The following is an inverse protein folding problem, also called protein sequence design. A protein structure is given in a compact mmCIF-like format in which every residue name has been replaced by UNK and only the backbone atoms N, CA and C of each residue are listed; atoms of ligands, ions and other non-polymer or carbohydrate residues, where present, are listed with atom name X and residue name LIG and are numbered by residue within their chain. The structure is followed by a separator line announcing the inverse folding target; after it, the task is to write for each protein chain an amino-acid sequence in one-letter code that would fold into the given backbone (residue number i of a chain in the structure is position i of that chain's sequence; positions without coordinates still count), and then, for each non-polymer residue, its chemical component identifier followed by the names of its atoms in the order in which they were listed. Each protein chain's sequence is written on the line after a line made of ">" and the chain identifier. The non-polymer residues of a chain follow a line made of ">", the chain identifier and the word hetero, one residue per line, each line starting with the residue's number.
data_IF_146255802771
#
_entry.id   IF_146255802771
#
_cell.length_a   1.000
_cell.length_b   1.000
_cell.length_c   1.000
_cell.angle_alpha   90.00
_cell.angle_beta   90.00
_cell.angle_gamma   90.00
#
_symmetry.space_group_name_H-M   'P 1'
#
loop_
_entity.id
_entity.type
_entity.pdbx_description
1 polymer ?
#
# COMPACT_ATOMS: atom_id res chain seq x y z
N UNK A 1 15.97 -5.19 26.54
CA UNK A 1 14.56 -5.23 24.99
C UNK A 1 14.01 -6.71 24.90
N UNK A 2 12.77 -7.24 25.18
CA UNK A 2 12.05 -8.12 25.14
C UNK A 2 11.40 -7.83 23.77
N UNK A 3 11.15 -6.98 23.15
CA UNK A 3 10.74 -5.88 22.05
C UNK A 3 11.06 -4.93 21.61
N UNK A 4 10.92 -5.14 20.35
CA UNK A 4 11.37 -3.94 19.56
C UNK A 4 9.98 -3.60 18.56
N UNK A 5 9.79 -2.28 18.61
CA UNK A 5 8.80 -1.93 17.55
C UNK A 5 8.85 -0.70 16.91
N UNK A 6 9.39 -0.75 15.35
CA UNK A 6 9.91 -0.31 14.11
C UNK A 6 8.72 0.80 13.83
N UNK A 7 8.61 1.74 13.35
CA UNK A 7 7.63 3.01 13.25
C UNK A 7 8.82 3.81 11.94
N UNK A 8 8.19 3.87 11.03
CA UNK A 8 7.74 4.68 9.52
C UNK A 8 8.94 6.26 9.75
N UNK A 9 8.29 6.62 10.85
CA UNK A 9 8.72 7.78 11.43
C UNK A 9 9.07 8.59 13.15
N UNK A 10 9.41 9.61 13.34
CA UNK A 10 9.46 9.75 15.22
C UNK A 10 8.12 9.97 15.47
N UNK A 11 7.34 11.07 14.44
CA UNK A 11 5.50 11.20 15.02
C UNK A 11 5.26 10.20 15.31
N UNK A 12 4.95 8.95 14.82
CA UNK A 12 4.05 7.46 14.86
C UNK A 12 5.00 6.84 15.92
N UNK A 13 6.02 6.88 16.36
CA UNK A 13 7.03 6.24 17.28
C UNK A 13 6.65 6.88 18.52
N UNK A 14 6.48 8.03 18.75
CA UNK A 14 5.88 9.13 19.72
C UNK A 14 4.86 8.59 20.04
N UNK A 15 3.69 8.63 19.45
CA UNK A 15 2.22 8.07 19.55
C UNK A 15 2.29 7.16 19.92
N UNK A 16 3.14 5.79 19.47
CA UNK A 16 2.80 4.42 19.91
C UNK A 16 3.93 4.21 21.38
N UNK A 17 4.74 5.64 21.53
CA UNK A 17 5.57 4.73 22.64
C UNK A 17 4.22 6.00 24.09
N UNK A 18 3.40 6.95 23.91
CA UNK A 18 2.97 7.43 24.42
C UNK A 18 1.32 6.35 24.81
N UNK A 19 0.94 5.57 24.01
CA UNK A 19 -0.18 4.80 23.92
C UNK A 19 0.33 3.92 24.59
N UNK A 20 1.53 3.06 24.87
CA UNK A 20 1.79 1.97 25.41
C UNK A 20 1.87 2.59 27.35
N UNK A 21 2.51 3.56 27.48
CA UNK A 21 2.28 4.15 28.64
C UNK A 21 0.67 4.28 29.56
N UNK A 22 -0.52 4.42 28.29
CA UNK A 22 -1.86 3.77 28.71
C UNK A 22 -2.02 2.30 29.34
N UNK A 23 -1.23 1.49 29.28
CA UNK A 23 -1.20 0.45 29.37
C UNK A 23 -0.20 -0.08 30.97
N UNK A 24 -0.12 1.18 31.00
CA UNK A 24 1.09 0.83 32.20
C UNK A 24 0.50 0.46 33.49
N UNK A 25 -1.02 0.58 33.62
CA UNK A 25 -1.93 -0.04 34.59
C UNK A 25 -1.94 -1.71 34.84
N UNK A 26 -1.83 -2.22 33.95
CA UNK A 26 -1.58 -3.74 33.76
C UNK A 26 -0.94 -4.25 35.15
N UNK A 27 -1.61 -5.62 35.24
CA UNK A 27 -0.60 -6.08 36.46
C UNK A 27 0.85 -6.78 36.26
N UNK A 28 1.14 -6.84 34.69
CA UNK A 28 3.05 -6.78 34.45
C UNK A 28 3.64 -4.95 33.62
N UNK A 29 3.75 -4.22 34.46
CA UNK A 29 3.66 -3.07 33.17
C UNK A 29 5.39 -3.45 32.58
N UNK A 30 4.47 -2.49 31.56
CA UNK A 30 5.75 -2.65 30.53
C UNK A 30 6.50 -1.51 31.16
N UNK A 31 8.52 -1.72 30.63
CA UNK A 31 8.83 -0.13 30.21
C UNK A 31 9.37 0.19 28.99
N UNK A 32 8.61 0.90 28.22
CA UNK A 32 9.26 0.92 27.31
C UNK A 32 9.60 2.64 27.06
N UNK A 33 10.67 2.26 26.17
CA UNK A 33 11.71 3.41 25.69
C UNK A 33 11.56 4.21 24.22
N UNK A 34 11.54 5.07 24.06
CA UNK A 34 11.06 5.95 23.18
C UNK A 34 12.69 5.76 23.00
N UNK A 35 13.49 5.58 21.33
CA UNK A 35 14.77 5.62 20.83
C UNK A 35 14.72 6.43 20.08
N UNK A 36 15.02 7.62 19.73
CA UNK A 36 15.51 8.31 18.99
C UNK A 36 16.69 8.75 18.83
N UNK A 37 17.73 8.77 17.61
CA UNK A 37 18.94 8.93 17.41
C UNK A 37 19.15 9.79 16.33
N UNK A 38 19.84 10.98 16.99
CA UNK A 38 20.15 12.05 15.65
C UNK A 38 21.57 11.51 14.97
N UNK A 39 22.18 12.84 13.79
CA UNK A 39 22.84 12.48 12.90
C UNK A 39 24.57 12.35 13.59
N UNK A 40 24.48 12.97 14.83
CA UNK A 40 26.00 13.11 15.45
C UNK A 40 26.73 11.71 15.97
N UNK A 41 27.60 11.92 15.67
CA UNK A 41 28.54 10.47 15.53
C UNK A 41 28.37 10.26 17.00
N UNK A 42 28.35 10.76 17.97
CA UNK A 42 28.66 10.41 19.75
C UNK A 42 27.23 9.91 20.40
N UNK A 43 25.95 10.72 19.43
CA UNK A 43 24.93 10.32 20.26
C UNK A 43 24.94 8.94 20.43
N UNK A 44 25.08 8.27 19.21
CA UNK A 44 24.44 6.29 19.37
C UNK A 44 25.86 6.21 20.42
N UNK A 45 26.95 6.25 20.55
CA UNK A 45 27.91 5.70 21.22
C UNK A 45 27.53 5.78 22.58
N UNK A 46 26.95 7.27 23.29
CA UNK A 46 26.46 7.88 24.13
C UNK A 46 25.52 7.82 24.86
N UNK A 47 24.43 7.02 24.41
CA UNK A 47 23.30 6.29 24.18
C UNK A 47 23.14 5.35 25.18
N UNK A 48 22.93 5.38 26.14
CA UNK A 48 22.27 4.40 27.08
C UNK A 48 20.91 3.82 27.61
N UNK A 49 20.64 2.56 27.35
CA UNK A 49 19.69 2.18 27.40
C UNK A 49 19.30 2.08 29.13
N UNK A 50 17.85 2.54 29.45
CA UNK A 50 17.85 2.59 30.94
C UNK A 50 17.65 0.47 31.56
N UNK A 51 17.72 0.62 32.32
CA UNK A 51 17.90 -0.64 33.26
C UNK A 51 16.61 -1.02 33.37
N UNK A 52 16.15 -2.52 32.85
CA UNK A 52 14.84 -3.04 33.05
C UNK A 52 13.81 -2.36 31.79
N UNK A 53 14.20 -1.72 30.52
CA UNK A 53 14.07 -1.65 29.40
C UNK A 53 13.69 -3.04 28.78
N UNK A 54 11.98 -2.87 28.50
CA UNK A 54 11.01 -4.37 27.79
C UNK A 54 11.19 -4.07 26.76
N UNK A 55 10.75 -2.57 25.89
CA UNK A 55 9.63 -2.47 24.90
C UNK A 55 11.12 -1.19 24.19
N UNK A 56 11.14 -1.52 23.22
CA UNK A 56 12.30 0.09 22.65
C UNK A 56 11.10 0.02 21.61
N UNK A 57 10.66 1.33 21.19
CA UNK A 57 9.92 1.96 20.30
C UNK A 57 10.79 3.09 19.21
N UNK A 58 11.06 3.32 18.20
CA UNK A 58 12.24 3.69 17.42
C UNK A 58 11.80 3.93 16.12
N UNK A 59 12.22 4.12 15.29
CA UNK A 59 12.50 4.30 13.18
C UNK A 59 13.88 3.43 13.32
N UNK A 60 13.83 3.15 11.84
CA UNK A 60 14.73 2.13 11.16
C UNK A 60 16.06 3.09 11.06
N UNK A 61 16.39 4.41 11.02
CA UNK A 61 17.29 4.79 11.12
C UNK A 61 18.24 4.77 12.62
N UNK A 62 17.54 5.26 13.33
CA UNK A 62 18.18 5.12 14.57
C UNK A 62 18.23 3.80 15.35
N UNK A 63 17.30 2.57 14.93
CA UNK A 63 17.61 1.16 15.20
C UNK A 63 18.93 1.16 14.78
N UNK A 64 19.03 1.33 13.05
CA UNK A 64 20.26 0.74 12.84
C UNK A 64 21.46 1.49 13.13
N UNK A 65 21.58 2.51 13.65
CA UNK A 65 22.59 3.58 14.18
C UNK A 65 23.24 2.95 15.73
N UNK A 66 22.06 2.41 16.66
CA UNK A 66 22.39 1.73 17.81
C UNK A 66 23.10 0.72 17.08
N UNK A 67 22.73 -0.24 16.48
CA UNK A 67 22.90 -1.72 16.18
C UNK A 67 24.88 -1.47 16.08
N UNK A 68 25.00 -0.41 15.26
CA UNK A 68 26.13 -0.27 14.81
C UNK A 68 27.42 -0.25 16.47
N UNK A 69 26.83 -0.03 17.12
CA UNK A 69 27.39 0.48 18.66
C UNK A 69 26.80 -0.53 19.76
N UNK A 70 26.04 -1.15 19.64
CA UNK A 70 25.59 -2.18 20.86
C UNK A 70 25.14 -3.37 19.72
N UNK A 71 25.61 -3.69 18.84
CA UNK A 71 25.04 -5.23 18.49
C UNK A 71 24.22 -6.40 19.41
N UNK A 72 24.73 -6.32 20.36
CA UNK A 72 24.32 -7.57 21.62
C UNK A 72 23.11 -6.98 21.44
N UNK A 73 22.35 -5.76 21.23
CA UNK A 73 20.68 -5.55 21.63
C UNK A 73 19.93 -6.46 21.65
N UNK A 74 20.29 -7.73 20.54
CA UNK A 74 19.19 -8.74 20.11
C UNK A 74 19.46 -10.16 20.97
N UNK A 75 20.30 -10.15 21.91
CA UNK A 75 20.56 -11.18 22.47
C UNK A 75 19.13 -11.26 23.15
N UNK A 76 18.71 -10.33 23.91
CA UNK A 76 17.39 -10.89 24.37
C UNK A 76 16.26 -10.41 23.91
N UNK A 77 16.76 -10.26 22.20
CA UNK A 77 15.11 -9.67 21.42
C UNK A 77 14.10 -11.20 21.50
N UNK A 78 13.04 -11.05 21.60
CA UNK A 78 11.90 -11.91 20.97
C UNK A 78 11.03 -11.40 19.89
N UNK A 79 10.53 -10.33 20.51
CA UNK A 79 9.77 -9.72 19.33
C UNK A 79 9.94 -8.68 18.44
N UNK A 80 9.93 -8.98 17.22
CA UNK A 80 10.07 -7.61 16.39
C UNK A 80 8.86 -7.17 15.37
N UNK A 81 8.53 -5.98 16.15
CA UNK A 81 6.98 -5.67 15.71
C UNK A 81 7.71 -4.83 14.55
N UNK A 82 7.12 -4.91 13.41
CA UNK A 82 7.38 -3.84 12.11
C UNK A 82 5.50 -2.87 11.83
N UNK A 83 5.77 -1.36 12.00
CA UNK A 83 4.44 -0.72 12.52
C UNK A 83 4.55 -0.03 10.86
N UNK A 84 3.21 -0.08 9.75
CA UNK A 84 3.21 0.18 8.41
C UNK A 84 4.53 -0.10 7.54
N UNK A 85 4.44 -1.86 7.85
CA UNK A 85 6.02 -2.27 6.90
C UNK A 85 5.47 -1.77 5.63
N UNK A 86 4.48 -1.74 4.62
CA UNK A 86 5.04 -1.14 3.46
C UNK A 86 5.63 0.52 2.87
N UNK A 87 5.56 1.45 4.14
CA UNK A 87 6.36 2.42 4.61
C UNK A 87 7.77 2.45 4.76
N UNK A 88 7.91 1.48 5.69
CA UNK A 88 9.20 0.89 6.13
C UNK A 88 10.11 1.27 5.35
N UNK A 89 9.48 -0.13 4.00
CA UNK A 89 10.22 -0.39 3.33
C UNK A 89 10.34 0.34 1.59
N UNK A 90 9.53 1.09 1.78
CA UNK A 90 9.46 2.39 0.34
C UNK A 90 10.80 3.50 1.55
N UNK A 91 10.48 3.92 2.35
CA UNK A 91 11.57 5.06 3.09
C UNK A 91 12.54 4.58 3.70
N UNK A 92 12.85 3.41 4.26
CA UNK A 92 14.24 2.78 4.78
C UNK A 92 14.60 1.28 3.87
N UNK A 93 14.48 1.22 2.74
CA UNK A 93 14.86 -0.40 2.60
C UNK A 93 15.96 -0.80 2.79
N UNK A 94 17.08 0.02 2.75
CA UNK A 94 18.40 -0.39 3.14
C UNK A 94 18.17 -1.29 4.67
N UNK A 95 17.53 0.16 5.56
CA UNK A 95 17.85 0.26 6.24
C UNK A 95 17.15 -1.16 7.15
N UNK A 96 15.86 -1.60 6.34
CA UNK A 96 15.15 -2.59 7.40
C UNK A 96 16.27 -4.02 6.73
N UNK A 97 16.32 -4.05 5.82
CA UNK A 97 17.14 -5.45 5.51
C UNK A 97 18.02 -5.79 6.28
N UNK A 98 18.93 -4.82 6.52
CA UNK A 98 20.14 -4.84 7.74
C UNK A 98 19.75 -5.05 8.99
N UNK A 99 18.47 -4.34 9.07
CA UNK A 99 17.39 -5.21 10.92
C UNK A 99 17.24 -6.53 10.59
N UNK A 100 16.60 -6.80 9.61
CA UNK A 100 16.41 -7.98 9.71
C UNK A 100 17.33 -9.06 9.96
N UNK A 101 18.55 -8.73 9.07
CA UNK A 101 19.27 -9.84 8.63
C UNK A 101 20.37 -9.78 10.11
N UNK A 102 20.09 -8.62 10.75
CA UNK A 102 20.93 -8.88 11.79
C UNK A 102 19.86 -9.80 13.28
N UNK A 103 18.78 -9.56 13.15
CA UNK A 103 17.56 -9.98 13.52
C UNK A 103 17.52 -11.84 13.61
N UNK A 104 17.45 -12.29 12.16
CA UNK A 104 17.54 -14.04 11.53
C UNK A 104 19.13 -14.18 12.36
N UNK A 105 20.15 -13.64 12.13
CA UNK A 105 21.77 -14.05 12.59
C UNK A 105 21.35 -14.36 14.33
N UNK A 106 20.17 -13.58 14.71
CA UNK A 106 21.37 -13.70 16.20
C UNK A 106 19.84 -14.70 16.53
N UNK A 107 18.82 -15.64 15.54
CA UNK A 107 17.47 -16.24 15.85
C UNK A 107 18.52 -17.74 15.78
N UNK A 108 19.69 -18.20 15.02
CA UNK A 108 20.16 -19.16 14.64
C UNK A 108 21.14 -19.33 16.09
N UNK A 109 21.20 -18.88 16.60
CA UNK A 109 22.50 -18.79 17.87
C UNK A 109 21.54 -19.27 19.24
N UNK A 110 21.87 -20.62 18.86
CA UNK A 110 21.82 -21.34 20.12
C UNK A 110 19.45 -21.29 20.78
N UNK A 111 19.07 -22.72 20.76
CA UNK A 111 17.92 -23.36 20.92
C UNK A 111 17.18 -22.71 22.57
N UNK A 112 16.87 -21.12 22.62
CA UNK A 112 16.63 -20.82 24.01
C UNK A 112 15.29 -21.58 24.31
N UNK A 113 15.40 -21.85 25.50
CA UNK A 113 14.13 -22.50 26.69
C UNK A 113 13.01 -21.64 26.32
N UNK A 114 13.12 -20.18 26.53
CA UNK A 114 12.41 -19.39 27.25
C UNK A 114 11.41 -18.58 26.27
N UNK A 115 11.58 -18.14 25.13
CA UNK A 115 10.39 -17.97 24.00
C UNK A 115 10.92 -17.81 22.72
N UNK A 116 9.82 -17.96 21.66
CA UNK A 116 10.30 -18.35 20.31
C UNK A 116 10.70 -16.73 20.04
N UNK A 117 11.20 -16.55 18.81
CA UNK A 117 11.40 -15.49 18.25
C UNK A 117 9.99 -15.15 17.23
N UNK A 118 9.75 -14.19 16.75
CA UNK A 118 8.74 -13.70 16.44
C UNK A 118 9.14 -12.20 15.66
N UNK A 119 8.21 -12.15 14.82
CA UNK A 119 8.25 -10.61 13.89
C UNK A 119 6.88 -11.07 13.69
N UNK A 120 6.27 -9.23 13.52
CA UNK A 120 5.01 -9.01 13.54
C UNK A 120 5.07 -7.73 12.70
N UNK A 121 4.18 -8.10 11.28
CA UNK A 121 4.01 -7.07 10.55
C UNK A 121 2.35 -6.12 10.17
N UNK A 122 2.95 -5.68 10.05
CA UNK A 122 1.37 -5.00 10.02
C UNK A 122 1.09 -3.83 8.76
N UNK A 123 0.48 -4.04 8.00
CA UNK A 123 0.37 -2.26 7.12
C UNK A 123 -0.99 -2.22 6.26
N UNK A 124 -0.86 -1.39 5.29
CA UNK A 124 -2.51 -1.35 4.43
C UNK A 124 -1.96 -1.96 2.55
N UNK A 125 -0.93 -2.49 2.51
CA UNK A 125 -0.68 -2.55 0.86
C UNK A 125 0.32 -3.83 0.69
N UNK A 126 -0.29 -4.92 0.19
CA UNK A 126 0.70 -6.01 -0.04
C UNK A 126 1.61 -5.32 -1.35
N UNK A 127 2.60 -5.96 -1.72
CA UNK A 127 3.79 -5.81 -2.38
C UNK A 127 4.82 -6.73 -2.27
N UNK A 128 5.87 -6.82 -3.37
CA UNK A 128 6.93 -7.28 -3.63
C UNK A 128 7.89 -7.41 -2.66
N UNK A 129 8.24 -6.62 -1.98
CA UNK A 129 9.35 -6.32 -0.23
C UNK A 129 8.32 -7.29 0.83
N UNK A 130 6.88 -6.74 0.95
CA UNK A 130 6.00 -7.56 2.01
C UNK A 130 6.19 -9.09 1.72
N UNK A 131 5.95 -9.54 0.56
CA UNK A 131 6.14 -11.01 -0.18
C UNK A 131 7.52 -11.62 0.23
N UNK A 132 8.41 -10.45 -0.12
CA UNK A 132 9.95 -11.16 0.83
C UNK A 132 10.02 -10.98 1.83
N UNK A 133 9.52 -10.40 2.62
CA UNK A 133 9.49 -9.99 4.42
C UNK A 133 9.25 -11.76 4.78
N UNK A 134 8.02 -11.97 4.24
CA UNK A 134 7.35 -12.94 4.56
C UNK A 134 8.15 -14.38 4.49
N UNK A 135 8.25 -14.28 3.24
CA UNK A 135 8.93 -15.74 2.50
C UNK A 135 10.40 -16.24 3.48
N UNK A 136 11.18 -14.91 3.37
CA UNK A 136 12.75 -15.11 3.78
C UNK A 136 13.13 -14.74 5.39
N UNK A 137 12.25 -13.99 5.82
CA UNK A 137 12.33 -13.88 7.25
C UNK A 137 11.18 -14.43 8.76
N UNK A 138 10.36 -14.55 7.73
CA UNK A 138 9.37 -15.31 8.87
C UNK A 138 9.08 -16.47 8.87
N UNK A 139 9.02 -17.50 9.65
CA UNK A 139 9.16 -19.01 9.77
C UNK A 139 7.17 -19.06 9.97
N UNK A 140 6.75 -19.70 8.82
CA UNK A 140 5.21 -20.50 9.27
C UNK A 140 4.43 -19.10 9.54
N UNK A 141 4.11 -17.88 8.87
CA UNK A 141 3.32 -16.95 9.51
C UNK A 141 2.07 -17.29 9.00
N UNK A 142 1.12 -16.76 10.06
CA UNK A 142 -0.21 -16.21 9.69
C UNK A 142 -0.69 -15.09 9.37
N UNK A 143 -0.97 -15.14 7.90
CA UNK A 143 -1.69 -14.01 6.96
C UNK A 143 -3.09 -13.52 7.49
N UNK A 144 -2.83 -12.42 8.08
CA UNK A 144 -4.21 -12.04 8.05
C UNK A 144 -4.48 -10.97 7.33
N UNK A 145 -5.61 -11.11 6.18
CA UNK A 145 -5.53 -9.55 4.80
C UNK A 145 -6.93 -9.99 5.12
N UNK A 146 -7.76 -8.38 5.70
CA UNK A 146 -8.97 -7.24 5.78
C UNK A 146 -9.59 -6.83 4.31
N UNK A 147 -8.44 -6.29 3.73
CA UNK A 147 -8.90 -5.82 2.40
C UNK A 147 -8.84 -6.50 1.28
N UNK A 148 -10.00 -6.84 0.72
CA UNK A 148 -10.22 -7.57 -0.27
C UNK A 148 -9.21 -7.50 -1.57
N UNK A 149 -8.93 -6.23 -1.81
CA UNK A 149 -7.72 -5.85 -2.92
C UNK A 149 -6.89 -6.67 -2.75
N UNK A 150 -6.06 -6.27 -1.01
CA UNK A 150 -4.81 -6.69 -0.73
C UNK A 150 -4.81 -8.32 -1.39
N UNK A 151 -6.24 -8.85 -0.54
CA UNK A 151 -6.24 -10.60 -0.58
C UNK A 151 -6.06 -11.09 -2.28
N UNK A 152 -6.29 -10.11 -3.31
CA UNK A 152 -6.14 -10.62 -4.60
C UNK A 152 -5.26 -10.32 -5.10
N UNK A 153 -4.32 -9.56 -4.85
CA UNK A 153 -3.19 -9.34 -5.11
C UNK A 153 -2.13 -10.61 -4.38
N UNK A 154 -2.23 -10.84 -2.91
CA UNK A 154 -1.90 -11.71 -2.31
C UNK A 154 -1.58 -13.04 -3.04
N UNK A 155 -2.90 -13.77 -3.18
CA UNK A 155 -3.27 -14.86 -4.05
C UNK A 155 -3.06 -14.61 -5.46
N UNK A 156 -2.14 -13.68 -6.25
CA UNK A 156 -1.54 -13.77 -7.12
C UNK A 156 -2.91 -13.93 -8.40
N UNK A 157 -4.09 -13.40 -8.03
CA UNK A 157 -5.18 -13.33 -8.89
C UNK A 157 -4.66 -12.81 -10.20
N UNK A 158 -4.69 -13.20 -11.17
CA UNK A 158 -4.43 -12.88 -13.02
C UNK A 158 -6.10 -12.17 -12.80
N UNK A 159 -5.47 -10.53 -13.30
CA UNK A 159 -6.85 -9.42 -13.39
C UNK A 159 -6.75 -9.77 -15.24
N UNK A 160 -7.71 -9.99 -16.35
CA UNK A 160 -7.73 -10.05 -17.43
C UNK A 160 -8.88 -9.11 -17.52
N UNK A 161 -8.46 -7.54 -18.41
CA UNK A 161 -9.03 -6.68 -18.76
C UNK A 161 -9.34 -6.75 -20.01
N UNK A 162 -10.75 -6.87 -20.98
CA UNK A 162 -11.20 -6.45 -21.91
C UNK A 162 -12.00 -5.43 -22.17
N UNK A 163 -11.93 -4.49 -23.32
CA UNK A 163 -12.27 -3.25 -23.65
C UNK A 163 -13.32 -3.66 -24.70
N UNK A 164 -14.73 -3.44 -24.63
CA UNK A 164 -15.48 -3.50 -25.39
C UNK A 164 -16.63 -2.83 -25.54
N UNK A 165 -17.38 -2.46 -26.37
CA UNK A 165 -18.89 -1.49 -26.53
C UNK A 165 -19.84 -2.44 -25.69
N UNK A 166 -20.77 -1.98 -25.40
CA UNK A 166 -21.88 -2.38 -24.02
C UNK A 166 -22.78 -3.11 -24.73
N UNK A 167 -22.62 -2.97 -26.59
CA UNK A 167 -23.73 -3.58 -27.36
C UNK A 167 -22.65 -5.16 -27.53
N UNK A 168 -21.69 -5.32 -27.30
CA UNK A 168 -20.41 -6.54 -27.93
C UNK A 168 -20.33 -7.19 -26.72
N UNK A 169 -20.89 -6.24 -25.28
CA UNK A 169 -20.48 -7.46 -24.02
C UNK A 169 -21.23 -8.98 -24.09
N UNK A 170 -22.09 -9.44 -24.69
CA UNK A 170 -22.48 -10.33 -24.79
C UNK A 170 -21.35 -11.39 -25.24
N UNK A 171 -21.26 -11.07 -26.68
CA UNK A 171 -20.46 -11.95 -27.29
C UNK A 171 -18.96 -11.40 -27.21
N UNK A 172 -18.32 -10.53 -26.20
CA UNK A 172 -17.46 -10.61 -26.08
C UNK A 172 -17.28 -11.69 -24.53
N UNK A 173 -17.91 -11.71 -24.05
CA UNK A 173 -18.08 -12.88 -22.76
C UNK A 173 -18.13 -14.39 -23.61
N UNK A 174 -18.77 -14.48 -24.51
CA UNK A 174 -19.15 -15.56 -25.25
C UNK A 174 -18.04 -16.30 -25.69
N UNK A 175 -16.72 -15.32 -26.40
CA UNK A 175 -15.86 -15.42 -27.14
C UNK A 175 -14.82 -15.77 -25.81
N UNK A 176 -14.75 -15.26 -24.36
CA UNK A 176 -13.96 -15.37 -23.45
C UNK A 176 -14.17 -16.62 -22.94
N UNK A 177 -15.67 -17.58 -22.94
CA UNK A 177 -16.37 -18.88 -22.04
C UNK A 177 -15.61 -19.96 -23.26
N UNK A 178 -15.96 -19.34 -24.74
CA UNK A 178 -15.81 -20.53 -26.04
C UNK A 178 -13.76 -20.83 -25.61
N UNK A 179 -13.48 -21.08 -25.39
CA UNK A 179 -12.21 -21.49 -25.03
C UNK A 179 -11.50 -22.82 -24.67
N UNK A 180 -12.45 -23.49 -25.51
CA UNK A 180 -12.49 -25.45 -25.22
C UNK A 180 -11.01 -25.94 -24.61
N UNK A 181 -11.21 -26.40 -23.28
CA UNK A 181 -10.31 -27.98 -23.41
C UNK A 181 -11.03 -28.43 -22.30
N UNK A 182 -10.66 -30.11 -22.57
CA UNK A 182 -10.65 -31.21 -21.81
C UNK A 182 -11.55 -31.26 -20.55
N UNK A 183 -11.65 -30.25 -19.14
CA UNK A 183 -11.86 -30.08 -18.54
C UNK A 183 -12.75 -28.85 -17.44
N UNK A 184 -13.72 -29.61 -16.77
CA UNK A 184 -14.59 -28.97 -15.79
C UNK A 184 -14.02 -27.51 -15.24
N UNK A 185 -14.36 -26.53 -15.24
CA UNK A 185 -14.10 -25.56 -13.91
C UNK A 185 -15.54 -24.94 -13.27
N UNK A 186 -14.75 -24.75 -11.99
CA UNK A 186 -15.94 -23.69 -11.45
C UNK A 186 -16.17 -22.40 -11.64
N UNK A 187 -17.04 -21.86 -12.62
CA UNK A 187 -17.27 -20.54 -12.82
C UNK A 187 -17.99 -19.82 -12.40
N UNK A 188 -17.66 -18.79 -11.96
CA UNK A 188 -18.56 -17.56 -11.20
C UNK A 188 -18.66 -16.45 -12.00
N UNK A 189 -19.70 -16.13 -12.62
CA UNK A 189 -20.03 -14.65 -13.66
C UNK A 189 -21.06 -13.76 -12.75
N UNK A 190 -20.14 -12.17 -12.65
CA UNK A 190 -21.10 -11.45 -12.27
C UNK A 190 -21.46 -10.28 -13.11
N UNK A 191 -22.79 -10.20 -12.82
CA UNK A 191 -23.59 -8.94 -13.98
C UNK A 191 -24.09 -8.64 -13.24
N UNK A 192 -24.53 -7.22 -13.76
CA UNK A 192 -25.05 -6.04 -13.41
C UNK A 192 -26.62 -6.03 -13.07
N UNK A 193 -27.41 -6.68 -13.84
CA UNK A 193 -28.71 -6.88 -13.46
C UNK A 193 -28.89 -8.44 -14.09
N UNK A 194 -30.43 -9.04 -13.16
CA UNK A 194 -31.24 -10.07 -13.44
C UNK A 194 -31.09 -10.45 -14.70
N UNK A 195 -31.71 -9.50 -15.98
CA UNK A 195 -32.01 -9.81 -17.10
C UNK A 195 -30.32 -10.13 -17.79
N UNK A 196 -29.48 -9.62 -17.86
CA UNK A 196 -28.43 -10.01 -18.30
C UNK A 196 -27.66 -11.61 -17.55
N UNK A 197 -28.23 -11.91 -16.27
CA UNK A 197 -27.98 -13.36 -16.18
C UNK A 197 -28.42 -14.54 -16.88
N UNK A 198 -30.18 -14.21 -17.28
CA UNK A 198 -31.05 -15.00 -17.93
C UNK A 198 -30.30 -15.33 -19.03
N UNK A 199 -29.97 -14.02 -20.23
CA UNK A 199 -29.07 -13.96 -21.43
C UNK A 199 -27.92 -15.30 -21.12
N UNK A 200 -26.83 -14.78 -20.26
CA UNK A 200 -25.73 -15.32 -20.19
C UNK A 200 -25.85 -17.20 -19.28
N UNK A 201 -26.95 -17.46 -18.95
CA UNK A 201 -27.40 -18.71 -18.59
C UNK A 201 -27.81 -19.40 -19.95
N UNK A 202 -28.32 -18.69 -20.58
CA UNK A 202 -28.69 -19.73 -22.17
C UNK A 202 -27.83 -20.14 -22.71
N UNK A 203 -26.28 -19.48 -22.99
CA UNK A 203 -25.57 -19.22 -24.20
C UNK A 203 -23.84 -20.03 -23.58
N UNK A 204 -24.36 -21.21 -22.72
CA UNK A 204 -22.87 -21.61 -22.41
C UNK A 204 -22.47 -23.18 -22.15
N UNK A 205 -21.96 -23.96 -23.39
CA UNK A 205 -20.95 -24.89 -22.95
C UNK A 205 -19.67 -24.54 -22.95
N UNK A 206 -19.19 -25.04 -21.74
CA UNK A 206 -17.68 -24.55 -21.11
C UNK A 206 -16.70 -25.24 -21.23
N UNK A 207 -15.23 -25.07 -21.43
CA UNK A 207 -13.87 -25.39 -21.19
C UNK A 207 -13.02 -24.52 -21.09
N UNK A 208 -12.16 -24.50 -20.07
CA UNK A 208 -10.52 -23.94 -20.47
C UNK A 208 -9.58 -24.29 -19.47
N UNK A 209 -8.16 -24.53 -19.82
CA UNK A 209 -6.88 -24.47 -18.80
C UNK A 209 -6.08 -23.58 -19.00
N UNK A 210 -5.53 -23.60 -17.52
CA UNK A 210 -4.48 -23.30 -16.58
C UNK A 210 -4.69 -23.18 -15.18
N UNK A 211 -3.63 -23.62 -14.77
CA UNK A 211 -3.51 -23.62 -12.62
C UNK A 211 -3.59 -22.56 -12.11
N UNK A 212 -4.14 -21.30 -12.81
CA UNK A 212 -3.95 -19.95 -12.07
C UNK A 212 -5.41 -19.28 -11.95
N UNK A 213 -5.80 -19.13 -10.89
CA UNK A 213 -6.98 -18.11 -10.82
C UNK A 213 -7.58 -17.21 -11.37
N UNK A 214 -7.91 -17.29 -12.99
CA UNK A 214 -8.16 -15.59 -13.46
C UNK A 214 -9.13 -15.06 -12.77
N UNK A 215 -9.77 -13.79 -13.37
CA UNK A 215 -10.40 -12.70 -13.24
C UNK A 215 -10.65 -11.99 -14.53
N UNK A 216 -12.02 -12.48 -14.93
CA UNK A 216 -11.58 -11.24 -16.20
C UNK A 216 -13.34 -10.72 -16.39
N UNK A 217 -12.85 -9.02 -16.38
CA UNK A 217 -13.48 -7.89 -16.63
C UNK A 217 -13.70 -7.23 -17.82
N UNK A 218 -14.99 -7.25 -17.85
CA UNK A 218 -15.59 -6.80 -19.39
C UNK A 218 -15.87 -5.14 -18.90
N UNK A 219 -14.84 -4.38 -19.75
CA UNK A 219 -14.94 -2.82 -19.15
C UNK A 219 -15.39 -2.46 -20.75
N UNK A 220 -16.93 -1.63 -20.37
CA UNK A 220 -17.75 -0.35 -21.29
C UNK A 220 -17.82 0.93 -20.73
N UNK A 221 -18.52 1.34 -21.90
CA UNK A 221 -18.46 2.93 -21.67
C UNK A 221 -19.82 3.15 -20.59
N UNK A 222 -20.48 2.06 -20.34
CA UNK A 222 -21.41 1.91 -18.92
C UNK A 222 -20.73 2.21 -17.71
N UNK A 223 -19.03 1.48 -17.37
CA UNK A 223 -18.85 1.47 -16.46
C UNK A 223 -17.57 2.32 -16.07
N UNK A 224 -17.11 2.96 -17.46
CA UNK A 224 -15.99 3.60 -17.65
C UNK A 224 -15.20 4.12 -16.27
N UNK A 225 -16.65 4.86 -14.86
CA UNK A 225 -16.23 5.16 -13.93
C UNK A 225 -15.12 4.38 -13.22
N UNK A 226 -15.11 3.17 -13.27
CA UNK A 226 -14.42 1.98 -12.63
C UNK A 226 -12.79 1.75 -13.20
N UNK A 227 -12.96 2.31 -14.49
CA UNK A 227 -11.85 1.80 -15.40
C UNK A 227 -10.44 2.61 -14.26
N UNK A 228 -9.80 3.44 -13.91
CA UNK A 228 -9.26 4.42 -13.32
C UNK A 228 -8.65 3.31 -12.16
N UNK A 229 -9.28 2.76 -10.80
CA UNK A 229 -9.25 1.86 -9.78
C UNK A 229 -8.48 0.74 -10.54
N UNK A 230 -9.50 0.26 -11.41
CA UNK A 230 -9.07 -1.05 -12.59
C UNK A 230 -7.58 -0.84 -12.98
N UNK A 231 -7.23 0.15 -13.60
CA UNK A 231 -5.78 0.50 -13.68
C UNK A 231 -4.32 0.30 -12.90
N UNK A 232 -4.93 1.07 -11.83
CA UNK A 232 -4.36 1.60 -10.79
C UNK A 232 -4.22 -0.65 -9.95
N UNK A 233 -5.08 -1.31 -9.96
CA UNK A 233 -4.85 -2.49 -9.93
C UNK A 233 -3.85 -3.30 -10.66
N UNK A 234 -4.32 -3.20 -11.63
CA UNK A 234 -3.05 -3.94 -12.96
C UNK A 234 -1.76 -3.23 -12.16
N UNK A 235 -1.98 -2.19 -12.70
CA UNK A 235 -0.02 -1.72 -12.24
C UNK A 235 0.29 -2.28 -10.60
N UNK A 236 -0.93 -2.44 -9.96
CA UNK A 236 0.22 -3.00 -8.26
C UNK A 236 0.18 -4.38 -8.60
N UNK A 237 -0.15 -4.96 -9.62
CA UNK A 237 -0.56 -6.55 -9.78
C UNK A 237 0.29 -6.71 -11.13
N UNK A 238 1.53 -6.29 -11.44
CA UNK A 238 2.72 -6.17 -12.40
C UNK A 238 1.98 -7.03 -13.71
N UNK A 239 0.50 -6.70 -14.04
CA UNK A 239 0.33 -7.72 -14.64
C UNK A 239 0.32 -6.50 -16.35
N UNK A 240 0.31 -7.42 -17.22
CA UNK A 240 -0.09 -6.57 -18.43
C UNK A 240 -0.79 -5.71 -19.03
N UNK A 241 -0.45 -4.72 -19.55
CA UNK A 241 -1.63 -3.97 -20.03
C UNK A 241 -1.72 -2.82 -20.48
N UNK A 242 -2.90 -3.54 -21.73
CA UNK A 242 -3.23 -2.38 -23.13
C UNK A 242 -3.41 -1.21 -23.06
N UNK A 243 -2.77 -0.93 -24.21
CA UNK A 243 -2.15 0.70 -24.46
C UNK A 243 -4.04 1.38 -24.50
N UNK A 244 -4.46 0.96 -25.07
CA UNK A 244 -6.31 1.30 -24.95
C UNK A 244 -6.71 1.52 -24.11
N UNK A 245 -6.03 0.90 -23.08
CA UNK A 245 -6.86 0.79 -21.48
C UNK A 245 -5.97 2.62 -20.76
N UNK A 246 -5.21 2.74 -21.32
CA UNK A 246 -4.36 4.19 -20.94
C UNK A 246 -5.30 5.17 -21.70
N UNK A 247 -5.42 5.14 -22.78
CA UNK A 247 -6.08 5.85 -23.65
C UNK A 247 -7.50 6.10 -23.05
N UNK A 248 -8.31 5.14 -22.89
CA UNK A 248 -9.73 4.98 -21.96
C UNK A 248 -9.41 5.75 -20.65
N UNK A 249 -8.91 5.36 -20.23
CA UNK A 249 -8.66 5.97 -18.80
C UNK A 249 -8.28 7.75 -18.74
N UNK A 250 -7.22 8.18 -19.84
CA UNK A 250 -6.99 9.69 -19.99
C UNK A 250 -8.47 9.97 -20.25
N UNK A 251 -9.48 9.59 -20.75
CA UNK A 251 -10.71 10.25 -21.67
C UNK A 251 -11.73 10.16 -19.74
N UNK A 252 -11.62 9.20 -19.24
CA UNK A 252 -12.51 8.74 -18.25
C UNK A 252 -12.03 9.93 -17.25
N UNK A 253 -10.78 10.36 -16.90
CA UNK A 253 -9.68 11.28 -15.54
C UNK A 253 -10.07 12.83 -16.94
N UNK A 254 -10.15 13.09 -17.60
CA UNK A 254 -10.85 14.49 -18.35
C UNK A 254 -12.22 14.78 -17.85
N UNK A 255 -12.99 13.35 -18.48
CA UNK A 255 -14.51 13.57 -17.90
C UNK A 255 -15.00 14.05 -17.00
N UNK A 256 -13.79 13.22 -15.42
CA UNK A 256 -14.05 13.62 -14.01
C UNK A 256 -13.52 14.46 -13.59
N UNK A 257 -12.64 15.31 -14.41
CA UNK A 257 -12.41 16.81 -14.00
C UNK A 257 -13.24 17.96 -14.35
N UNK A 258 -13.80 17.74 -15.72
CA UNK A 258 -14.51 18.77 -16.08
C UNK A 258 -16.17 18.78 -14.82
N UNK A 259 -16.25 18.00 -14.30
CA UNK A 259 -17.16 17.42 -13.11
C UNK A 259 -16.70 18.60 -11.74
N UNK A 260 -15.68 18.93 -11.77
CA UNK A 260 -14.85 19.16 -10.82
C UNK A 260 -14.63 20.83 -10.85
N UNK A 261 -15.25 21.43 -11.93
CA UNK A 261 -15.43 22.79 -12.46
C UNK A 261 -16.04 24.22 -11.45
N UNK A 262 -16.30 23.59 -10.76
CA UNK A 262 -16.74 24.50 -9.22
C UNK A 262 -16.05 23.93 -8.13
N UNK A 263 -15.64 23.02 -8.08
CA UNK A 263 -14.53 22.79 -6.78
C UNK A 263 -13.61 23.96 -6.95
N UNK A 264 -13.00 23.99 -5.45
CA UNK A 264 -11.91 24.59 -5.18
C UNK A 264 -10.35 23.77 -6.21
N UNK A 265 -9.79 24.87 -6.53
CA UNK A 265 -8.47 24.53 -6.81
C UNK A 265 -7.67 23.74 -5.79
N UNK A 266 -6.92 22.31 -6.31
CA UNK A 266 -5.81 21.99 -5.72
C UNK A 266 -5.32 22.37 -4.63
N UNK A 267 -4.85 22.33 -3.49
CA UNK A 267 -4.33 22.48 -2.72
C UNK A 267 -2.83 22.27 -2.98
N UNK A 268 -2.27 21.02 -3.13
CA UNK A 268 -0.92 20.49 -3.73
C UNK A 268 -0.66 21.24 -5.14
N UNK A 269 -1.47 21.18 -5.99
CA UNK A 269 -1.55 22.46 -7.42
C UNK A 269 -0.99 23.72 -7.13
N UNK A 270 -1.61 23.90 -6.11
CA UNK A 270 -1.74 25.52 -5.73
C UNK A 270 -0.12 26.05 -4.99
N UNK A 271 0.05 25.41 -4.32
CA UNK A 271 1.76 25.57 -3.73
C UNK A 271 2.65 24.61 -4.38
N UNK A 272 2.33 24.24 -5.18
CA UNK A 272 3.92 23.16 -5.89
C UNK A 272 3.76 22.68 -7.31
N UNK A 273 2.74 23.26 -8.06
CA UNK A 273 2.66 23.70 -9.16
C UNK A 273 2.49 21.76 -9.68
N UNK A 274 2.40 20.83 -8.62
CA UNK A 274 1.51 19.60 -9.22
C UNK A 274 0.66 18.70 -8.09
N UNK A 275 0.17 18.10 -8.61
CA UNK A 275 -0.66 17.15 -7.90
C UNK A 275 -0.62 15.91 -7.76
N UNK A 276 0.49 14.80 -6.63
CA UNK A 276 0.56 13.54 -7.06
C UNK A 276 -0.65 12.72 -7.04
N UNK A 277 -1.18 12.50 -6.53
CA UNK A 277 -2.83 11.64 -6.33
C UNK A 277 -3.68 12.58 -7.47
N UNK A 278 -3.37 13.04 -8.51
CA UNK A 278 -4.05 13.70 -9.77
C UNK A 278 -5.84 12.78 -9.90
N UNK A 279 -5.55 11.31 -10.02
CA UNK A 279 -6.39 9.92 -10.21
C UNK A 279 -6.86 10.11 -9.42
N UNK A 280 -7.33 10.76 -8.10
CA UNK A 280 -8.07 10.52 -7.35
C UNK A 280 -8.37 11.81 -6.32
N UNK A 281 -7.98 12.98 -6.67
CA UNK A 281 -7.67 14.06 -5.85
C UNK A 281 -9.10 14.83 -6.21
N UNK A 282 -9.61 14.91 -4.52
CA UNK A 282 -11.28 15.56 -5.36
C UNK A 282 -11.56 16.81 -6.09
N UNK A 283 -10.83 18.02 -5.66
CA UNK A 283 -10.26 19.33 -6.47
C UNK A 283 -9.86 19.18 -7.22
N UNK A 284 -10.04 20.65 -7.99
CA UNK A 284 -9.87 20.68 -9.40
C UNK A 284 -8.74 20.87 -9.61
N UNK A 285 -7.64 20.29 -11.57
CA UNK A 285 -7.01 20.50 -11.39
C UNK A 285 -6.86 21.70 -12.25
N UNK A 286 -7.85 22.08 -13.48
CA UNK A 286 -7.90 23.11 -14.35
C UNK A 286 -8.74 24.44 -13.60
N UNK A 287 -7.60 25.06 -14.11
CA UNK A 287 -8.07 26.70 -13.50
C UNK A 287 -9.46 27.24 -14.62
N UNK A 288 -10.12 28.00 -14.03
CA UNK A 288 -11.00 28.32 -14.74
C UNK A 288 -11.23 30.25 -15.03
N UNK A 289 -10.80 30.38 -15.84
CA UNK A 289 -10.68 31.89 -15.47
C UNK A 289 -12.25 32.99 -15.47
N UNK A 290 -13.00 32.49 -15.22
CA UNK A 290 -14.45 32.97 -14.97
C UNK A 290 -14.43 32.94 -12.88
N UNK A 291 -13.77 32.18 -12.67
CA UNK A 291 -13.29 31.81 -11.06
C UNK A 291 -12.42 32.35 -10.73
N UNK A 292 -11.63 32.06 -11.11
CA UNK A 292 -9.91 32.19 -10.83
C UNK A 292 -9.55 33.47 -11.03
N UNK A 293 -10.32 34.82 -10.77
CA UNK A 293 -9.79 35.96 -11.09
C UNK A 293 -8.97 36.41 -9.82
N UNK A 294 -8.08 37.29 -10.21
CA UNK A 294 -6.95 37.50 -8.93
C UNK A 294 -8.21 38.69 -8.30
N UNK A 295 -8.03 38.85 -6.74
CA UNK A 295 -8.90 39.31 -6.14
C UNK A 295 -7.81 40.99 -5.99
N UNK A 296 -8.36 42.10 -6.68
CA UNK A 296 -7.73 43.33 -6.45
C UNK A 296 -7.41 43.63 -5.20
N UNK A 297 -6.26 43.72 -4.91
CA UNK A 297 -5.78 44.40 -3.35
C UNK A 297 -5.48 45.27 -3.97
N UNK A 298 -5.98 46.61 -3.12
CA UNK A 298 -5.63 47.97 -4.10
C UNK A 298 -5.82 48.19 -5.58
N UNK A 299 -5.85 49.21 -5.56
CA UNK A 299 -5.61 49.70 -7.26
C UNK A 299 -4.51 49.17 -8.18
N UNK A 300 -4.01 48.33 -8.30
CA UNK A 300 -3.13 47.62 -8.68
C UNK A 300 -3.38 46.55 -9.25
N UNK A 301 -3.44 45.72 -10.62
CA UNK A 301 -3.84 44.85 -10.97
C UNK A 301 -2.34 43.89 -10.53
N UNK A 302 -2.83 42.71 -10.03
CA UNK A 302 -1.53 41.91 -9.55
C UNK A 302 -1.03 40.82 -10.73
N UNK A 303 0.28 41.06 -11.29
CA UNK A 303 0.72 40.49 -12.31
C UNK A 303 0.23 39.15 -12.60
N UNK A 304 -0.65 39.07 -14.19
CA UNK A 304 -1.05 37.75 -14.38
C UNK A 304 0.12 36.36 -14.62
N UNK A 305 1.22 37.09 -14.85
CA UNK A 305 2.71 36.24 -15.07
C UNK A 305 3.36 36.64 -14.42
N UNK A 306 4.49 36.18 -13.64
CA UNK A 306 6.02 36.71 -12.98
C UNK A 306 6.63 35.35 -12.02
N UNK A 307 8.03 35.61 -11.89
CA UNK A 307 8.72 35.04 -11.20
C UNK A 307 8.35 35.52 -9.47
N UNK A 308 7.36 34.99 -8.42
CA UNK A 308 7.75 35.61 -7.53
C UNK A 308 9.11 35.07 -6.68
N UNK A 309 9.83 36.06 -6.85
CA UNK A 309 11.20 35.83 -5.72
C UNK A 309 11.09 35.17 -4.40
#
# INVERSE_FOLDING_TARGET
>A
PLAVIVCPGWKKAQFIFELLGDYSMSSRPLHPVLLTIGLHKDEAKNMKLPRGCDVIVTTPHSLLRLLTYRSLLFLRLCHLVLDEVQVLFFEANEQMFAILDNFKKNVEVEERESAPHQIVAVGVHWNRHVDHLVREFMKDPYIVITALEEAALYGNVQQVVHLCLECEKTSTLLQVLDFVPSQAQKTLIFTCSVAETEIVCKGSPAEQGDKKTKSVLLLTERNASHAVGVLRYLERADAKIPSELYEFTAGVLEAKEDKKARRPLCPYLKAFGFCKDKRICPDRHHINPEMDIPRKLSNESLPGFGHIR
#
